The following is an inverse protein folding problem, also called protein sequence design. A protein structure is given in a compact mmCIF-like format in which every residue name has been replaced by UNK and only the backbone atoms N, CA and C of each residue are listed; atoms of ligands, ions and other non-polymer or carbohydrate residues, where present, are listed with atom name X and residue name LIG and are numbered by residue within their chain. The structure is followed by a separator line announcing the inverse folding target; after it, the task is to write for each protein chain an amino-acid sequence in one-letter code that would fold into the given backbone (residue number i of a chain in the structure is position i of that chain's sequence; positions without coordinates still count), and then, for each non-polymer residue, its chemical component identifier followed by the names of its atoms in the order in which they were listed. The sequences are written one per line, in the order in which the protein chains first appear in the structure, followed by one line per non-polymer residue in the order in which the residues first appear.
data_IF_388263806233
#
_entry.id   IF_388263806233
#
_cell.length_a   1.000
_cell.length_b   1.000
_cell.length_c   1.000
_cell.angle_alpha   90.00
_cell.angle_beta   90.00
_cell.angle_gamma   90.00
#
_symmetry.space_group_name_H-M   'P 1'
#
loop_
_entity.id
_entity.type
_entity.pdbx_description
1 polymer ?
#
# COMPACT_ATOMS: atom_id res chain seq x y z
N UNK A 1 -32.30 38.94 -8.23
CA UNK A 1 -32.80 37.14 -9.20
C UNK A 1 -32.42 36.38 -8.74
N UNK A 2 -32.39 35.45 -8.47
CA UNK A 2 -31.73 34.17 -8.56
C UNK A 2 -31.21 34.10 -9.75
N UNK A 3 -29.67 33.71 -9.85
CA UNK A 3 -28.58 33.66 -10.76
C UNK A 3 -28.91 32.18 -11.50
N UNK A 4 -29.17 31.79 -12.56
CA UNK A 4 -29.67 30.59 -13.34
C UNK A 4 -28.74 28.97 -12.97
N UNK A 5 -29.58 28.08 -12.57
CA UNK A 5 -28.65 27.17 -11.88
C UNK A 5 -27.56 26.38 -13.36
N UNK A 6 -26.45 25.88 -12.95
CA UNK A 6 -25.42 25.50 -14.18
C UNK A 6 -25.93 24.21 -14.76
N UNK A 7 -26.06 24.50 -16.38
CA UNK A 7 -25.75 23.33 -16.97
C UNK A 7 -25.33 22.67 -17.10
N UNK A 8 -25.44 21.19 -18.10
CA UNK A 8 -24.66 20.62 -18.64
C UNK A 8 -24.05 21.39 -20.23
N UNK A 9 -23.14 20.86 -20.73
CA UNK A 9 -22.94 20.84 -22.05
C UNK A 9 -24.28 20.61 -22.78
N UNK A 10 -25.35 20.15 -22.60
CA UNK A 10 -26.88 19.42 -23.20
C UNK A 10 -28.14 20.44 -22.56
N UNK A 11 -27.60 21.64 -21.84
CA UNK A 11 -28.89 22.00 -21.23
C UNK A 11 -28.96 21.91 -19.93
N UNK A 12 -29.32 20.46 -19.84
CA UNK A 12 -29.61 19.68 -18.35
C UNK A 12 -29.39 20.55 -17.05
N UNK A 13 -30.28 20.32 -15.96
CA UNK A 13 -29.62 20.70 -14.93
C UNK A 13 -28.86 19.95 -14.26
N UNK A 14 -26.88 20.66 -13.74
CA UNK A 14 -26.38 19.33 -13.04
C UNK A 14 -27.00 18.86 -11.67
N UNK A 15 -27.00 17.81 -11.45
CA UNK A 15 -27.41 17.24 -10.00
C UNK A 15 -25.88 17.03 -9.52
N UNK A 16 -25.22 17.42 -8.33
CA UNK A 16 -24.61 16.97 -7.58
C UNK A 16 -24.18 15.82 -6.55
N UNK A 17 -25.46 14.96 -6.52
CA UNK A 17 -25.08 13.60 -6.28
C UNK A 17 -24.73 12.88 -7.49
N UNK A 18 -25.11 13.08 -8.90
CA UNK A 18 -24.77 12.32 -10.07
C UNK A 18 -23.14 12.84 -9.92
N UNK A 19 -22.70 14.00 -10.08
CA UNK A 19 -21.32 14.19 -9.61
C UNK A 19 -20.58 13.65 -9.09
N UNK A 20 -21.24 13.46 -8.00
CA UNK A 20 -19.73 12.72 -6.54
C UNK A 20 -19.64 11.23 -6.90
N UNK A 21 -20.76 11.07 -7.50
CA UNK A 21 -21.56 8.98 -8.18
C UNK A 21 -20.33 8.62 -9.20
N UNK A 22 -20.28 9.72 -10.19
CA UNK A 22 -19.29 9.93 -11.45
C UNK A 22 -17.71 9.99 -10.64
N UNK A 23 -17.61 10.88 -9.79
CA UNK A 23 -16.08 11.16 -9.25
C UNK A 23 -15.81 9.53 -8.17
N UNK A 24 -16.50 9.50 -7.53
CA UNK A 24 -16.07 7.69 -7.18
C UNK A 24 -15.81 6.65 -7.93
N UNK A 25 -16.73 6.79 -9.10
CA UNK A 25 -16.84 5.57 -9.93
C UNK A 25 -15.46 5.72 -10.72
N UNK A 26 -15.11 7.23 -11.36
CA UNK A 26 -13.64 7.63 -11.98
C UNK A 26 -12.49 7.50 -11.01
N UNK A 27 -12.39 7.45 -9.34
CA UNK A 27 -11.35 7.59 -8.65
C UNK A 27 -10.86 5.77 -8.56
N UNK A 28 -12.30 4.98 -8.45
CA UNK A 28 -12.30 3.48 -8.51
C UNK A 28 -11.69 3.16 -9.75
N UNK A 29 -11.65 3.66 -11.37
CA UNK A 29 -11.00 3.34 -12.26
C UNK A 29 -9.31 4.00 -12.41
N UNK A 30 -8.83 4.79 -11.29
CA UNK A 30 -8.00 5.37 -11.50
C UNK A 30 -7.89 7.13 -12.41
N UNK A 31 -8.84 7.64 -13.47
CA UNK A 31 -9.16 8.03 -13.72
C UNK A 31 -9.34 9.37 -12.96
N UNK A 32 -7.91 10.12 -12.32
CA UNK A 32 -7.74 11.08 -11.23
C UNK A 32 -8.12 12.63 -12.10
N UNK A 33 -7.69 12.77 -13.16
CA UNK A 33 -8.13 14.22 -13.71
C UNK A 33 -10.00 14.58 -13.64
N UNK A 34 -10.48 13.25 -14.21
CA UNK A 34 -11.84 13.17 -14.40
C UNK A 34 -12.68 13.65 -13.06
N UNK A 35 -11.96 12.71 -11.44
CA UNK A 35 -12.16 13.23 -10.00
C UNK A 35 -12.14 15.07 -10.25
N UNK A 36 -10.85 15.38 -10.85
CA UNK A 36 -10.88 16.78 -9.87
C UNK A 36 -11.19 17.42 -10.69
N UNK A 37 -12.28 17.31 -11.97
CA UNK A 37 -13.31 18.10 -12.82
C UNK A 37 -14.24 17.57 -11.81
N UNK A 38 -14.42 16.92 -11.83
CA UNK A 38 -16.24 16.61 -10.93
C UNK A 38 -16.49 16.54 -9.51
N UNK A 39 -15.21 16.34 -9.14
CA UNK A 39 -15.25 16.66 -7.46
C UNK A 39 -15.19 18.59 -7.35
N UNK A 40 -14.39 19.15 -8.28
CA UNK A 40 -14.48 20.75 -8.31
C UNK A 40 -15.89 21.57 -8.26
N UNK A 41 -17.01 20.79 -9.78
CA UNK A 41 -18.10 20.89 -10.11
C UNK A 41 -18.89 20.47 -9.13
N UNK A 42 -19.02 19.34 -8.43
CA UNK A 42 -20.13 18.91 -7.26
C UNK A 42 -19.50 19.86 -5.95
N UNK A 43 -18.36 20.24 -5.91
CA UNK A 43 -17.90 21.30 -4.63
C UNK A 43 -18.66 22.37 -4.64
N UNK A 44 -18.51 23.29 -6.21
CA UNK A 44 -19.35 24.37 -6.89
C UNK A 44 -20.96 24.80 -6.57
N UNK A 45 -21.55 23.52 -6.26
CA UNK A 45 -22.76 23.26 -6.38
C UNK A 45 -23.07 23.12 -5.11
N UNK A 46 -22.28 22.95 -3.98
CA UNK A 46 -23.06 22.23 -2.76
C UNK A 46 -22.32 23.04 -1.67
N UNK A 47 -21.32 23.18 -1.79
CA UNK A 47 -19.75 23.75 -1.00
C UNK A 47 -19.26 22.40 0.00
N UNK A 48 -20.11 21.65 -0.16
CA UNK A 48 -19.37 20.45 1.16
C UNK A 48 -18.07 20.50 0.76
N UNK A 49 -17.51 20.72 1.97
CA UNK A 49 -16.21 19.82 1.88
C UNK A 49 -15.17 18.71 1.53
N UNK A 50 -16.26 17.99 1.50
CA UNK A 50 -15.86 16.11 0.73
C UNK A 50 -15.26 16.20 -0.35
N UNK A 51 -16.24 17.08 -1.62
CA UNK A 51 -16.05 17.18 -3.06
C UNK A 51 -14.57 17.42 -2.90
N UNK A 52 -14.31 18.83 -2.00
CA UNK A 52 -13.22 19.72 -2.10
C UNK A 52 -11.77 18.60 -1.67
N UNK A 53 -11.83 18.00 -0.77
CA UNK A 53 -10.76 16.66 -0.32
C UNK A 53 -11.07 15.73 -1.51
N UNK A 54 -12.01 15.33 -1.82
CA UNK A 54 -11.66 14.12 -3.17
C UNK A 54 -11.06 14.95 -4.23
N UNK A 55 -10.74 16.19 -4.56
CA UNK A 55 -10.40 16.83 -5.62
C UNK A 55 -9.13 16.63 -5.28
N UNK A 56 -8.54 17.29 -3.76
CA UNK A 56 -7.01 17.18 -3.39
C UNK A 56 -6.19 15.77 -3.31
N UNK A 57 -7.30 14.87 -3.05
CA UNK A 57 -6.87 13.47 -2.89
C UNK A 57 -5.99 12.96 -4.34
N UNK A 58 -7.44 13.07 -5.23
CA UNK A 58 -7.24 13.03 -6.77
C UNK A 58 -5.95 13.52 -7.25
N UNK A 59 -5.78 15.01 -6.97
CA UNK A 59 -4.34 15.59 -7.51
C UNK A 59 -2.90 15.15 -7.11
N UNK A 60 -3.17 14.69 -5.74
CA UNK A 60 -2.26 13.77 -4.82
C UNK A 60 -1.80 13.07 -5.62
N UNK A 61 -2.67 11.80 -6.43
CA UNK A 61 -2.71 11.08 -7.18
C UNK A 61 -1.87 11.22 -8.49
N UNK A 62 -2.15 12.33 -9.00
CA UNK A 62 -1.31 12.31 -10.25
C UNK A 62 0.25 13.09 -10.24
N UNK A 63 0.46 13.00 -8.68
CA UNK A 63 1.60 13.78 -7.97
C UNK A 63 1.97 15.14 -8.05
N UNK A 64 0.83 15.89 -8.35
CA UNK A 64 0.54 17.54 -8.37
C UNK A 64 0.62 17.63 -6.65
N UNK A 65 1.23 17.66 -6.05
CA UNK A 65 1.20 18.00 -4.65
C UNK A 65 1.48 19.46 -4.18
N UNK A 66 1.87 19.97 -5.03
CA UNK A 66 2.14 21.82 -4.56
C UNK A 66 0.12 22.03 -4.86
N UNK A 67 -0.41 21.86 -5.76
CA UNK A 67 -1.81 21.69 -6.29
C UNK A 67 -2.70 21.05 -4.89
N UNK A 68 -2.65 20.11 -4.46
CA UNK A 68 -3.16 19.16 -3.23
C UNK A 68 -2.96 20.41 -2.12
N UNK A 69 -1.97 20.50 -1.88
CA UNK A 69 -1.76 21.29 -0.58
C UNK A 69 -2.45 22.31 -0.16
N UNK A 70 -3.11 23.57 -1.18
CA UNK A 70 -3.69 24.35 -1.19
C UNK A 70 -4.79 23.90 -1.21
N UNK A 71 -5.76 22.90 -1.85
CA UNK A 71 -7.03 22.81 -1.79
C UNK A 71 -6.87 21.82 -0.35
N UNK A 72 -6.37 21.34 0.72
CA UNK A 72 -6.12 20.58 1.86
C UNK A 72 -5.96 21.98 2.68
N UNK A 73 -5.41 22.68 2.73
CA UNK A 73 -5.39 24.30 3.19
C UNK A 73 -6.85 24.52 3.45
N UNK A 74 -7.64 24.50 2.29
CA UNK A 74 -9.04 24.98 2.06
C UNK A 74 -10.31 24.20 2.86
N UNK A 75 -9.91 22.85 2.45
CA UNK A 75 -10.60 22.17 3.46
C UNK A 75 -10.95 21.66 4.86
N UNK A 76 -9.10 22.14 5.68
CA UNK A 76 -9.16 22.25 6.93
C UNK A 76 -9.70 23.71 7.08
N UNK A 77 -9.50 24.73 6.42
CA UNK A 77 -9.92 26.48 6.88
C UNK A 77 -12.01 26.58 6.86
N UNK A 78 -12.41 25.00 5.77
CA UNK A 78 -13.68 25.31 5.84
C UNK A 78 -14.62 24.32 7.56
N UNK A 79 -13.58 23.44 7.97
CA UNK A 79 -14.47 22.73 8.88
C UNK A 79 -13.68 22.63 10.12
N UNK A 80 -12.96 23.87 10.18
CA UNK A 80 -12.27 23.87 11.72
C UNK A 80 -12.78 23.96 13.01
N UNK A 81 -14.19 23.60 13.48
CA UNK A 81 -14.37 23.52 14.85
C UNK A 81 -15.96 22.81 14.04
N UNK A 82 -16.06 21.99 13.36
CA UNK A 82 -17.12 21.10 13.35
C UNK A 82 -16.54 19.07 13.66
N UNK A 83 -17.05 18.69 14.44
CA UNK A 83 -16.48 17.31 14.90
C UNK A 83 -17.10 16.11 14.00
N UNK A 84 -17.84 16.36 13.18
CA UNK A 84 -18.61 16.07 12.06
C UNK A 84 -17.87 15.38 10.95
N UNK A 85 -16.70 15.84 10.55
CA UNK A 85 -15.82 16.47 9.51
C UNK A 85 -14.67 15.57 10.65
N UNK A 86 -14.07 15.72 11.99
CA UNK A 86 -12.74 14.77 12.48
C UNK A 86 -12.45 13.59 11.73
N UNK A 87 -12.97 12.83 11.00
CA UNK A 87 -11.77 11.68 10.12
C UNK A 87 -11.45 12.54 8.77
N UNK A 88 -12.31 13.44 8.58
CA UNK A 88 -11.69 14.28 7.09
C UNK A 88 -10.85 15.34 7.57
N UNK A 89 -10.28 15.85 8.90
CA UNK A 89 -9.27 16.43 8.83
C UNK A 89 -8.24 15.49 9.32
N UNK A 90 -8.33 14.77 10.03
CA UNK A 90 -7.33 13.44 10.19
C UNK A 90 -6.80 12.87 8.81
N UNK A 91 -7.49 12.68 7.75
CA UNK A 91 -7.42 12.34 6.14
C UNK A 91 -6.50 13.19 5.87
N UNK A 92 -7.16 14.67 5.43
CA UNK A 92 -6.32 15.41 5.43
C UNK A 92 -4.92 15.95 5.74
N UNK A 93 -4.46 15.92 6.93
CA UNK A 93 -3.85 16.10 7.63
C UNK A 93 -2.23 14.81 7.32
N UNK A 94 -3.01 13.92 7.12
CA UNK A 94 -2.28 12.60 6.74
C UNK A 94 -1.47 13.06 5.30
N UNK A 95 -2.78 13.60 4.01
CA UNK A 95 -2.13 13.94 3.05
C UNK A 95 -1.49 15.10 2.86
N UNK A 96 -0.94 15.97 3.60
CA UNK A 96 -0.42 17.11 3.72
C UNK A 96 1.01 16.52 3.75
N UNK A 97 0.93 15.50 5.12
CA UNK A 97 2.57 14.74 5.41
C UNK A 97 2.65 14.14 4.26
N UNK A 98 1.78 13.06 3.52
CA UNK A 98 2.93 12.34 2.36
C UNK A 98 2.56 13.48 1.40
N UNK A 99 2.27 14.68 0.98
CA UNK A 99 2.73 15.37 -0.14
C UNK A 99 4.02 16.11 0.32
N UNK A 100 4.47 16.63 1.72
CA UNK A 100 5.24 16.86 1.84
C UNK A 100 6.78 16.06 1.70
N UNK A 101 6.89 14.78 1.59
CA UNK A 101 7.94 13.75 1.77
C UNK A 101 7.72 13.50 0.30
N UNK A 102 6.36 13.71 -0.49
CA UNK A 102 6.70 13.30 -2.16
C UNK A 102 7.87 14.74 -2.54
N UNK A 103 7.41 15.85 -1.95
CA UNK A 103 8.02 17.13 -2.36
C UNK A 103 9.52 16.85 -1.91
N UNK A 104 9.85 16.66 -0.87
CA UNK A 104 11.26 16.34 -0.77
C UNK A 104 12.10 15.00 -1.05
N UNK A 105 11.27 14.41 -1.74
CA UNK A 105 11.88 13.30 -2.47
C UNK A 105 12.40 13.77 -4.09
N UNK A 106 11.44 14.25 -3.85
CA UNK A 106 11.69 14.73 -5.56
C UNK A 106 12.91 16.25 -5.72
N UNK A 107 12.94 16.98 -4.25
CA UNK A 107 14.19 17.91 -4.83
C UNK A 107 15.40 17.24 -4.32
N UNK A 108 15.33 15.83 -3.76
CA UNK A 108 16.20 15.44 -3.53
C UNK A 108 17.34 14.66 -4.83
N UNK A 109 16.03 14.25 -5.59
CA UNK A 109 16.08 13.85 -6.86
C UNK A 109 17.12 14.47 -7.70
N UNK A 110 16.16 15.94 -8.02
CA UNK A 110 16.94 16.74 -8.51
C UNK A 110 18.72 17.43 -7.99
N UNK A 111 18.59 17.48 -6.96
CA UNK A 111 20.24 17.59 -6.69
C UNK A 111 21.14 16.96 -7.59
N UNK A 112 21.80 17.88 -8.01
CA UNK A 112 23.14 17.44 -8.81
C UNK A 112 23.88 16.34 -8.14
N UNK A 113 24.43 15.36 -8.95
CA UNK A 113 24.70 14.07 -8.43
C UNK A 113 26.38 14.64 -7.56
N UNK A 114 26.33 14.41 -6.73
CA UNK A 114 27.48 15.03 -5.80
C UNK A 114 28.49 15.20 -6.86
N UNK A 115 29.97 15.75 -7.15
CA UNK A 115 30.85 15.41 -8.12
C UNK A 115 31.71 14.09 -7.60
N UNK A 116 31.92 13.10 -8.37
CA UNK A 116 32.85 12.38 -8.22
C UNK A 116 33.87 12.52 -7.39
N UNK A 117 34.04 12.25 -6.25
CA UNK A 117 35.20 12.55 -4.97
C UNK A 117 36.69 11.33 -5.61
N UNK A 118 37.38 12.12 -6.14
CA UNK A 118 38.51 10.91 -6.58
C UNK A 118 39.09 10.36 -6.06
N UNK A 119 38.67 9.10 -6.36
CA UNK A 119 38.85 8.01 -5.18
C UNK A 119 40.34 8.42 -4.50
N UNK A 120 40.82 8.25 -3.27
CA UNK A 120 42.02 8.23 -2.48
C UNK A 120 42.55 6.92 -3.58
N UNK A 121 44.23 6.99 -3.80
CA UNK A 121 44.70 5.95 -4.43
C UNK A 121 44.41 4.87 -3.44
N UNK A 122 44.12 3.73 -4.25
CA UNK A 122 43.76 2.47 -3.38
C UNK A 122 45.04 1.62 -2.95
N UNK A 123 45.08 1.75 -1.50
CA UNK A 123 46.16 0.97 -1.07
C UNK A 123 45.65 -0.33 -1.18
N UNK A 124 46.74 -1.09 -1.72
CA UNK A 124 46.51 -2.58 -1.87
C UNK A 124 46.77 -3.14 -0.72
N UNK A 125 45.24 -3.65 -0.27
CA UNK A 125 45.34 -4.73 0.78
C UNK A 125 45.18 -5.42 0.42
N UNK A 126 45.99 -6.56 0.58
CA UNK A 126 46.67 -8.04 0.36
C UNK A 126 45.19 -8.90 1.20
N UNK A 127 44.22 -8.93 0.35
CA UNK A 127 43.23 -9.93 0.80
C UNK A 127 43.11 -11.12 1.40
N UNK A 128 43.37 -11.69 2.46
CA UNK A 128 43.37 -12.93 2.76
C UNK A 128 42.78 -13.87 2.48
N UNK A 129 43.37 -14.93 2.18
CA UNK A 129 42.75 -15.85 1.03
C UNK A 129 41.20 -16.28 1.85
N UNK A 130 40.23 -16.16 1.41
CA UNK A 130 39.05 -16.90 2.22
C UNK A 130 39.01 -18.27 2.83
N UNK A 131 39.00 -18.16 4.21
CA UNK A 131 38.97 -19.47 4.95
C UNK A 131 37.69 -20.16 4.12
N UNK A 132 37.83 -21.44 3.69
CA UNK A 132 36.42 -22.24 3.11
C UNK A 132 35.89 -22.42 4.44
N UNK A 133 35.05 -21.84 5.28
CA UNK A 133 33.51 -21.85 6.33
C UNK A 133 32.62 -23.63 5.73
N UNK A 134 32.66 -23.95 6.79
CA UNK A 134 31.87 -25.34 6.63
C UNK A 134 30.29 -25.32 6.20
N UNK A 135 29.95 -25.76 5.40
CA UNK A 135 28.49 -25.64 4.69
C UNK A 135 27.21 -25.14 5.64
N UNK A 136 26.73 -24.23 6.21
CA UNK A 136 26.08 -23.82 6.72
C UNK A 136 24.61 -24.97 6.69
N UNK A 137 24.53 -25.41 7.08
CA UNK A 137 23.24 -26.78 7.28
C UNK A 137 21.84 -25.68 7.59
N UNK A 138 20.95 -25.59 6.57
CA UNK A 138 20.20 -25.20 5.88
C UNK A 138 18.69 -25.41 7.11
N UNK A 139 18.52 -26.26 7.85
CA UNK A 139 17.32 -27.04 8.93
C UNK A 139 17.96 -25.71 10.15
N UNK A 140 18.94 -24.95 10.27
CA UNK A 140 19.34 -24.23 10.86
C UNK A 140 19.69 -22.70 11.49
N UNK A 141 18.78 -22.32 10.11
CA UNK A 141 18.22 -20.83 10.23
C UNK A 141 17.28 -20.71 10.89
N UNK A 142 18.02 -19.67 12.61
CA UNK A 142 17.33 -19.77 13.75
C UNK A 142 15.62 -18.75 13.16
N UNK A 143 16.02 -18.07 12.16
CA UNK A 143 15.00 -16.76 12.04
C UNK A 143 14.39 -17.33 11.00
N UNK A 144 14.62 -18.34 10.18
CA UNK A 144 12.79 -19.07 9.36
C UNK A 144 12.56 -19.70 10.05
N UNK A 145 12.65 -20.16 11.09
CA UNK A 145 12.36 -21.35 12.07
C UNK A 145 11.06 -20.60 12.99
N UNK A 146 11.82 -18.89 13.88
CA UNK A 146 10.78 -18.04 13.80
C UNK A 146 9.55 -17.18 13.25
N UNK A 147 10.48 -16.98 12.27
CA UNK A 147 9.14 -16.47 11.34
C UNK A 147 8.24 -17.54 10.42
N UNK A 148 8.18 -18.90 10.67
CA UNK A 148 7.19 -19.86 10.09
C UNK A 148 6.45 -20.23 11.12
N UNK A 149 7.22 -19.94 12.45
CA UNK A 149 6.41 -20.45 13.63
C UNK A 149 5.30 -19.27 13.70
N UNK A 150 5.59 -18.42 13.76
CA UNK A 150 4.81 -17.05 14.07
C UNK A 150 3.31 -16.83 12.64
N UNK A 151 4.34 -16.89 11.93
CA UNK A 151 3.11 -17.43 10.65
C UNK A 151 2.04 -18.31 10.75
N UNK A 152 2.33 -19.34 11.38
CA UNK A 152 1.16 -20.31 11.69
C UNK A 152 0.68 -20.24 12.70
N UNK A 153 0.96 -19.52 14.00
CA UNK A 153 0.35 -19.00 15.59
C UNK A 153 -0.39 -17.57 14.81
N UNK A 154 -0.01 -17.01 13.86
CA UNK A 154 -1.20 -15.91 13.65
C UNK A 154 -2.43 -16.25 12.55
N UNK A 155 -2.00 -17.49 11.58
CA UNK A 155 -2.89 -17.86 10.63
C UNK A 155 -3.68 -18.61 11.30
N UNK A 156 -3.53 -19.77 12.65
CA UNK A 156 -4.29 -20.59 13.34
C UNK A 156 -5.28 -19.98 14.09
N UNK A 157 -4.92 -18.05 14.58
CA UNK A 157 -6.30 -17.40 15.36
C UNK A 157 -6.75 -16.83 14.30
N UNK A 158 -6.42 -16.78 13.09
CA UNK A 158 -7.67 -15.92 12.28
C UNK A 158 -8.32 -16.71 11.58
N UNK A 159 -7.97 -18.00 11.11
CA UNK A 159 -8.83 -19.10 10.53
C UNK A 159 -9.94 -19.40 10.83
N UNK A 160 -10.33 -19.22 12.02
CA UNK A 160 -11.34 -19.82 12.69
C UNK A 160 -12.44 -18.42 13.12
N UNK A 161 -11.90 -17.34 13.29
CA UNK A 161 -12.70 -15.81 12.52
C UNK A 161 -12.83 -15.64 11.37
N UNK A 162 -12.29 -16.17 10.35
CA UNK A 162 -13.02 -15.85 9.27
C UNK A 162 -14.33 -16.48 8.68
N UNK A 163 -14.03 -18.10 9.33
CA UNK A 163 -15.36 -19.00 9.12
C UNK A 163 -16.49 -18.06 9.45
N UNK A 164 -16.08 -17.80 11.32
CA UNK A 164 -17.26 -17.25 11.89
C UNK A 164 -17.68 -15.96 11.18
N UNK A 165 -16.81 -15.46 10.02
CA UNK A 165 -17.42 -14.15 9.99
C UNK A 165 -18.08 -14.43 8.64
N UNK A 166 -17.95 -14.89 7.86
CA UNK A 166 -18.94 -15.76 6.55
C UNK A 166 -20.11 -16.61 6.92
N UNK A 167 -20.06 -16.93 8.00
CA UNK A 167 -21.45 -17.12 8.78
C UNK A 167 -22.27 -16.01 9.40
N UNK A 168 -22.05 -15.34 9.69
CA UNK A 168 -22.45 -13.69 10.14
C UNK A 168 -22.69 -13.20 8.87
N UNK A 169 -22.46 -13.24 7.63
CA UNK A 169 -23.31 -12.48 6.23
C UNK A 169 -24.54 -13.25 6.15
N UNK A 170 -24.72 -14.82 6.20
CA UNK A 170 -25.57 -15.36 5.36
C UNK A 170 -26.80 -15.39 6.45
N UNK A 171 -26.36 -14.74 7.85
CA UNK A 171 -27.69 -14.96 8.37
C UNK A 171 -27.91 -12.77 8.46
N UNK A 172 -27.15 -11.96 8.09
CA UNK A 172 -27.47 -11.00 7.80
C UNK A 172 -27.95 -10.73 6.59
N UNK A 173 -28.06 -11.61 5.67
CA UNK A 173 -28.94 -11.56 4.66
C UNK A 173 -30.96 -12.13 4.73
N UNK A 174 -30.81 -12.34 5.62
CA UNK A 174 -32.01 -13.35 6.49
C UNK A 174 -32.95 -12.54 7.26
N UNK A 175 -31.75 -11.45 7.53
CA UNK A 175 -32.79 -10.61 9.22
C UNK A 175 -33.99 -9.76 8.33
N UNK A 176 -35.02 -10.03 8.40
CA UNK A 176 -36.03 -8.88 8.38
C UNK A 176 -36.20 -7.86 9.29
N UNK A 177 -35.19 -7.24 9.99
CA UNK A 177 -35.38 -6.08 11.23
C UNK A 177 -33.94 -5.21 10.44
N UNK A 178 -34.92 -4.11 10.18
CA UNK A 178 -33.99 -2.60 10.05
C UNK A 178 -32.97 -2.34 11.21
N UNK A 179 -33.94 -2.51 12.35
CA UNK A 179 -32.75 -2.04 13.69
C UNK A 179 -31.52 -3.12 13.63
N UNK A 180 -31.37 -4.42 13.69
CA UNK A 180 -30.57 -5.41 13.83
C UNK A 180 -29.51 -5.39 12.90
N UNK A 181 -29.92 -4.35 11.61
CA UNK A 181 -28.94 -4.31 10.30
C UNK A 181 -27.53 -3.46 11.27
N UNK A 182 -28.62 -2.00 10.92
CA UNK A 182 -28.38 -1.08 11.59
C UNK A 182 -26.76 -1.19 12.41
N UNK A 183 -27.36 -1.83 13.39
CA UNK A 183 -26.05 -2.19 14.89
C UNK A 183 -25.19 -3.31 13.92
N UNK A 184 -25.57 -4.07 13.26
CA UNK A 184 -24.06 -5.17 12.65
C UNK A 184 -23.77 -4.61 11.47
N UNK A 185 -23.98 -3.42 10.82
CA UNK A 185 -23.41 -2.50 9.84
C UNK A 185 -21.88 -2.03 10.58
N UNK A 186 -22.77 -1.23 11.89
CA UNK A 186 -21.94 -0.70 12.60
C UNK A 186 -20.20 -1.56 13.21
N UNK A 187 -20.67 -2.86 13.74
CA UNK A 187 -20.02 -3.78 14.57
C UNK A 187 -19.07 -4.19 13.01
N UNK A 188 -19.52 -5.05 12.00
CA UNK A 188 -18.78 -5.06 10.66
C UNK A 188 -17.90 -4.28 10.06
N UNK A 189 -17.95 -2.91 10.22
CA UNK A 189 -16.88 -2.14 9.54
C UNK A 189 -16.27 -1.92 10.73
N UNK A 190 -15.51 -2.02 11.77
CA UNK A 190 -14.94 -2.18 12.36
C UNK A 190 -14.31 -3.62 12.49
N UNK A 191 -14.48 -4.67 12.37
CA UNK A 191 -14.42 -5.69 12.39
C UNK A 191 -13.47 -6.13 11.09
N UNK A 192 -14.18 -5.28 9.66
CA UNK A 192 -13.43 -5.67 8.54
C UNK A 192 -12.55 -5.07 8.01
N UNK A 193 -12.19 -3.50 8.94
CA UNK A 193 -10.52 -3.04 8.67
C UNK A 193 -9.82 -3.59 9.83
N UNK A 194 -9.81 -4.74 10.43
CA UNK A 194 -9.13 -5.14 11.34
C UNK A 194 -8.70 -6.35 10.94
N UNK A 195 -9.70 -6.99 10.23
CA UNK A 195 -9.53 -8.23 9.40
C UNK A 195 -8.46 -8.20 8.36
N UNK A 196 -8.99 -7.15 7.21
CA UNK A 196 -7.97 -6.66 5.73
C UNK A 196 -6.13 -6.48 6.65
N UNK A 197 -6.31 -5.87 7.21
CA UNK A 197 -5.04 -5.74 8.00
C UNK A 197 -4.62 -6.65 8.30
N UNK A 198 -4.79 -7.22 9.24
CA UNK A 198 -4.49 -8.99 9.98
C UNK A 198 -4.05 -9.72 8.84
N UNK A 199 -5.11 -10.15 7.71
CA UNK A 199 -4.80 -10.86 6.42
C UNK A 199 -3.77 -10.22 5.52
N UNK A 200 -3.23 -8.80 5.42
CA UNK A 200 -2.34 -8.33 4.89
C UNK A 200 -0.97 -8.55 5.21
N UNK A 201 -1.02 -8.49 6.61
CA UNK A 201 0.31 -8.48 7.32
C UNK A 201 0.78 -10.04 7.22
N UNK A 202 -0.27 -10.95 7.42
CA UNK A 202 -0.28 -12.46 7.26
C UNK A 202 0.01 -12.69 6.53
N UNK A 203 -0.44 -12.56 5.10
CA UNK A 203 0.46 -12.76 4.09
C UNK A 203 1.54 -12.14 3.69
N UNK A 204 1.48 -11.70 3.84
CA UNK A 204 3.16 -10.93 3.83
C UNK A 204 4.43 -11.84 4.28
N UNK A 205 3.65 -12.01 5.30
CA UNK A 205 4.98 -12.92 6.07
C UNK A 205 5.15 -14.59 6.14
N UNK A 206 4.30 -15.49 5.90
CA UNK A 206 4.02 -16.42 4.78
C UNK A 206 4.64 -16.60 3.15
N UNK A 207 4.25 -15.60 2.85
CA UNK A 207 5.41 -15.44 1.21
C UNK A 207 6.56 -15.07 1.64
N UNK A 208 7.49 -14.13 2.94
CA UNK A 208 8.70 -13.60 2.46
C UNK A 208 9.45 -14.89 3.36
N UNK A 209 8.58 -15.81 4.05
CA UNK A 209 9.32 -17.12 4.97
C UNK A 209 9.57 -18.25 3.86
N UNK A 210 8.19 -18.46 2.85
CA UNK A 210 8.68 -19.36 1.47
C UNK A 210 9.40 -18.80 0.70
N UNK A 211 9.82 -17.51 0.18
CA UNK A 211 10.81 -17.01 -0.62
C UNK A 211 11.89 -17.63 0.11
N UNK A 212 12.44 -17.00 1.31
CA UNK A 212 13.23 -17.06 2.03
C UNK A 212 14.01 -18.23 2.10
N UNK A 213 13.26 -19.54 2.18
CA UNK A 213 13.05 -20.56 2.60
C UNK A 213 13.71 -21.48 0.68
N UNK A 214 13.13 -20.88 -0.48
CA UNK A 214 13.15 -21.42 -1.69
C UNK A 214 14.79 -20.73 -1.95
N UNK A 215 15.07 -19.75 -1.45
CA UNK A 215 16.61 -19.09 -1.83
C UNK A 215 17.54 -19.68 -0.92
N UNK A 216 17.34 -20.23 0.49
CA UNK A 216 18.11 -21.17 0.23
C UNK A 216 18.37 -22.55 0.28
N UNK A 217 17.59 -23.07 -0.10
CA UNK A 217 17.30 -24.05 -0.69
C UNK A 217 18.10 -24.08 -2.27
N UNK A 218 18.13 -22.89 -3.08
CA UNK A 218 18.42 -23.07 -4.21
C UNK A 218 20.06 -22.67 -3.83
N UNK A 219 20.80 -21.98 -3.04
CA UNK A 219 22.35 -21.99 -3.11
C UNK A 219 22.92 -23.02 -2.25
N UNK A 220 22.00 -23.89 -1.88
CA UNK A 220 22.21 -25.38 -1.37
C UNK A 220 22.90 -26.28 -2.87
N UNK A 221 21.89 -26.35 -3.94
CA UNK A 221 21.85 -26.90 -5.20
C UNK A 221 22.88 -26.33 -5.89
N UNK A 222 23.28 -25.13 -5.93
CA UNK A 222 24.77 -24.44 -6.61
C UNK A 222 25.79 -24.70 -5.95
N UNK A 223 25.83 -25.17 -4.57
CA UNK A 223 27.30 -25.68 -4.27
C UNK A 223 27.24 -26.78 -4.69
N UNK A 224 26.43 -27.85 -5.14
CA UNK A 224 26.52 -29.31 -5.19
C UNK A 224 26.70 -29.64 -6.67
N UNK A 225 26.75 -28.34 -8.04
CA UNK A 225 27.50 -28.62 -9.05
C UNK A 225 28.83 -27.51 -9.06
N UNK A 226 30.09 -28.18 -8.94
CA UNK A 226 31.11 -27.21 -9.44
C UNK A 226 31.66 -27.94 -10.88
N UNK A 227 31.58 -27.24 -11.59
CA UNK A 227 32.74 -27.37 -12.92
C UNK A 227 34.12 -27.28 -12.46
N UNK A 228 35.11 -28.71 -12.30
CA UNK A 228 36.48 -28.16 -11.91
C UNK A 228 36.99 -28.07 -13.26
N UNK A 229 37.60 -27.31 -13.79
CA UNK A 229 38.62 -27.42 -14.74
C UNK A 229 40.17 -28.34 -14.63
N UNK A 230 39.86 -29.41 -15.94
CA UNK A 230 40.96 -30.26 -15.66
C UNK A 230 41.80 -29.77 -16.57
N UNK A 231 42.96 -30.01 -16.90
CA UNK A 231 44.22 -29.89 -17.84
C UNK A 231 43.55 -30.52 -18.95
N UNK A 232 43.15 -31.83 -19.12
CA UNK A 232 42.84 -31.95 -20.57
C UNK A 232 41.10 -31.89 -20.66
N UNK A 233 40.24 -30.97 -19.95
CA UNK A 233 39.22 -30.89 -20.41
C UNK A 233 37.91 -30.46 -18.89
N UNK A 234 36.52 -29.94 -19.52
CA UNK A 234 35.79 -29.83 -18.26
C UNK A 234 34.97 -30.97 -17.79
N UNK A 235 35.13 -31.45 -15.99
CA UNK A 235 34.92 -32.51 -15.78
C UNK A 235 33.46 -32.12 -14.93
N UNK A 236 32.06 -32.61 -14.93
CA UNK A 236 31.13 -32.25 -13.83
C UNK A 236 31.37 -33.20 -13.33
N UNK A 237 31.57 -32.27 -11.24
CA UNK A 237 31.54 -33.26 -10.63
C UNK A 237 30.74 -33.03 -9.50
N UNK A 238 29.48 -34.53 -8.94
CA UNK A 238 28.91 -34.60 -8.77
C UNK A 238 29.30 -35.11 -7.10
N UNK A 239 28.86 -34.35 -6.33
CA UNK A 239 29.45 -34.71 -4.52
C UNK A 239 27.84 -35.09 -3.71
N UNK A 240 27.60 -36.00 -4.05
CA UNK A 240 26.40 -37.21 -3.31
C UNK A 240 26.68 -37.21 -2.44
N UNK A 241 26.17 -36.93 -1.29
CA UNK A 241 26.24 -37.27 0.35
C UNK A 241 25.42 -38.55 0.66
N UNK A 242 25.01 -39.84 0.52
CA UNK A 242 24.28 -41.04 1.15
C UNK A 242 24.31 -40.34 2.28
#
# INVERSE_FOLDING_TARGET
EPEPAPTDADGTPEDPEQLAADAQLAFAEGRFEDVVRLAARAHALTGDPRHLYAQALAERRLGHCREALVLYARVLASVRDDPAYAALVDGTRQGIALCHEALEQSEAAEAPPASPSTPPPAATDERPAPRTEPPRRWYRDPWGGVLLGLGVVVTATGGPLWVLSNGARDRAENAQDEAAYAESLARARGLRTGAVASLAVGGALLTGAILRYGLVARDLRRSMAGLVPLPSGLALGWRGVF
#
